data_IF_765282964641
#
_entry.id   IF_765282964641
#
_cell.length_a   1.000
_cell.length_b   1.000
_cell.length_c   1.000
_cell.angle_alpha   90.00
_cell.angle_beta   90.00
_cell.angle_gamma   90.00
#
_symmetry.space_group_name_H-M   'P 1'
#
loop_
_entity.id
_entity.type
_entity.pdbx_description
1 polymer ?
#
# COMPACT_ATOMS: atom_id res chain seq x y z
N UNK A 1 -10.01 35.33 7.65
CA UNK A 1 -9.03 34.88 6.88
C UNK A 1 -10.14 33.99 5.49
N UNK A 2 -9.68 34.91 4.23
CA UNK A 2 -10.09 34.39 2.64
C UNK A 2 -10.11 32.93 2.77
N UNK A 3 -11.25 32.23 2.43
CA UNK A 3 -11.10 30.97 2.20
C UNK A 3 -10.92 30.28 0.79
N UNK A 4 -9.17 30.15 1.22
CA UNK A 4 -8.62 29.43 -0.03
C UNK A 4 -9.75 28.82 -0.98
N UNK A 5 -10.01 29.15 -2.03
CA UNK A 5 -10.81 27.48 -3.11
C UNK A 5 -9.69 26.86 -3.59
N UNK A 6 -9.89 26.01 -3.22
CA UNK A 6 -8.70 24.66 -4.09
C UNK A 6 -10.19 24.37 -5.52
N UNK A 7 -8.65 24.49 -6.76
CA UNK A 7 -9.30 24.71 -7.83
C UNK A 7 -8.78 23.28 -8.40
N UNK A 8 -8.87 22.06 -9.02
CA UNK A 8 -8.98 21.29 -9.72
C UNK A 8 -8.08 21.68 -11.45
N UNK A 9 -7.08 21.60 -11.82
CA UNK A 9 -6.24 22.15 -13.09
C UNK A 9 -5.54 21.08 -13.67
N UNK A 10 -6.11 20.88 -14.89
CA UNK A 10 -5.26 20.26 -16.01
C UNK A 10 -4.06 20.23 -16.60
N UNK A 11 -3.61 19.67 -16.24
CA UNK A 11 -1.93 19.67 -16.86
C UNK A 11 -2.02 18.90 -17.97
N UNK A 12 -1.14 19.48 -18.92
CA UNK A 12 -0.64 18.69 -20.49
C UNK A 12 0.25 17.26 -20.07
N UNK A 13 0.27 16.61 -20.50
CA UNK A 13 0.96 14.79 -20.74
C UNK A 13 2.34 15.24 -20.40
N UNK A 14 3.34 16.80 -21.58
CA UNK A 14 4.30 17.06 -21.01
C UNK A 14 5.17 17.55 -20.29
N UNK A 15 4.14 17.95 -19.08
CA UNK A 15 4.41 18.18 -17.71
C UNK A 15 4.41 16.71 -16.73
N UNK A 16 4.20 15.69 -17.08
CA UNK A 16 4.29 14.35 -16.51
C UNK A 16 5.72 14.09 -16.66
N UNK A 17 6.84 13.57 -15.50
CA UNK A 17 7.79 13.59 -15.59
C UNK A 17 8.01 11.96 -16.11
N UNK A 18 9.63 12.24 -16.88
CA UNK A 18 9.46 11.41 -17.90
C UNK A 18 9.74 9.58 -16.79
N UNK A 19 10.37 9.68 -15.80
CA UNK A 19 10.43 8.41 -15.05
C UNK A 19 8.85 8.12 -14.80
N UNK A 20 8.43 8.78 -14.91
CA UNK A 20 6.46 7.97 -14.71
C UNK A 20 6.11 7.85 -16.02
N UNK A 21 6.56 8.35 -17.09
CA UNK A 21 5.54 8.06 -18.65
C UNK A 21 6.31 6.54 -18.74
N UNK A 22 7.19 6.71 -18.05
CA UNK A 22 8.35 5.47 -18.68
C UNK A 22 7.69 4.01 -17.81
N UNK A 23 7.37 4.36 -17.17
CA UNK A 23 6.00 3.22 -16.13
C UNK A 23 4.72 3.20 -16.03
N UNK A 24 4.26 4.02 -17.47
CA UNK A 24 2.65 3.72 -17.68
C UNK A 24 2.76 2.69 -18.88
N UNK A 25 1.79 1.83 -18.96
CA UNK A 25 1.37 0.97 -19.66
C UNK A 25 0.62 2.16 -21.28
N UNK A 26 0.96 1.81 -22.16
CA UNK A 26 0.37 2.44 -23.20
C UNK A 26 -1.11 2.64 -23.14
N UNK A 27 -1.62 3.52 -23.17
CA UNK A 27 -2.85 4.14 -23.18
C UNK A 27 -3.51 4.17 -22.08
N UNK A 28 -2.96 5.02 -21.22
CA UNK A 28 -3.60 5.37 -19.85
C UNK A 28 -4.12 6.77 -19.64
N UNK A 29 -5.77 6.54 -19.58
CA UNK A 29 -6.07 7.79 -19.59
C UNK A 29 -6.12 8.36 -18.56
N UNK A 30 -5.44 7.78 -16.60
CA UNK A 30 -5.83 8.23 -16.02
C UNK A 30 -4.24 7.77 -14.99
N UNK A 31 -4.03 8.67 -14.46
CA UNK A 31 -2.20 8.35 -13.73
C UNK A 31 -2.71 8.86 -12.34
N UNK A 32 -2.43 8.04 -11.04
CA UNK A 32 -2.67 8.72 -10.06
C UNK A 32 -0.81 8.42 -9.30
N UNK A 33 -0.30 9.31 -9.04
CA UNK A 33 1.21 8.81 -8.40
C UNK A 33 0.90 10.17 -7.47
N UNK A 34 2.22 10.19 -6.20
CA UNK A 34 2.91 10.41 -5.46
C UNK A 34 4.56 10.85 -5.93
N UNK A 35 4.48 11.95 -6.35
CA UNK A 35 6.44 12.35 -6.46
C UNK A 35 7.39 12.09 -5.59
N UNK A 36 6.75 11.90 -4.12
CA UNK A 36 7.43 11.57 -3.17
C UNK A 36 7.93 10.01 -3.25
N UNK A 37 6.92 9.18 -3.60
CA UNK A 37 7.51 7.77 -3.80
C UNK A 37 8.88 7.06 -4.59
N UNK A 38 8.76 8.37 -5.58
CA UNK A 38 10.31 7.90 -6.41
C UNK A 38 10.84 8.25 -5.25
N UNK A 39 11.16 9.55 -5.17
CA UNK A 39 12.56 9.94 -4.44
C UNK A 39 12.61 8.27 -3.08
N UNK A 40 11.47 8.30 -1.83
CA UNK A 40 11.71 7.55 -1.35
C UNK A 40 12.26 6.18 -1.74
N UNK A 41 11.62 5.47 -2.62
CA UNK A 41 11.93 4.04 -3.16
C UNK A 41 13.31 4.13 -3.42
N UNK A 42 13.90 4.95 -4.44
CA UNK A 42 15.39 5.58 -4.69
C UNK A 42 16.28 5.44 -3.44
N UNK A 43 15.73 6.10 -2.66
CA UNK A 43 16.39 5.79 -1.13
C UNK A 43 16.48 4.38 -0.59
N UNK A 44 15.29 3.71 -0.20
CA UNK A 44 15.39 2.64 -0.16
C UNK A 44 15.89 1.64 -0.55
N UNK A 45 16.32 1.79 -2.30
CA UNK A 45 16.74 0.70 -2.90
C UNK A 45 18.51 0.82 -2.61
N UNK A 46 18.83 1.82 -2.42
CA UNK A 46 20.57 2.16 -2.19
C UNK A 46 20.64 1.56 -1.12
N UNK A 47 19.45 1.39 0.39
CA UNK A 47 20.30 0.95 1.72
C UNK A 47 19.88 -0.38 1.18
N UNK A 48 18.71 -0.85 0.36
CA UNK A 48 18.94 -2.51 0.41
C UNK A 48 20.35 -3.36 -0.26
N UNK A 49 20.38 -2.19 -1.78
CA UNK A 49 21.81 -2.51 -2.22
C UNK A 49 23.06 -2.55 -0.85
N UNK A 50 23.02 -1.67 0.01
CA UNK A 50 24.25 -1.68 1.10
C UNK A 50 24.85 -3.04 1.52
N UNK A 51 23.30 -4.42 2.22
CA UNK A 51 23.93 -4.98 2.41
C UNK A 51 22.86 -6.39 1.71
N UNK A 52 23.38 -7.56 1.74
CA UNK A 52 22.78 -8.70 0.75
C UNK A 52 21.46 -9.08 1.84
N UNK A 53 21.95 -9.17 3.52
CA UNK A 53 20.72 -9.31 4.29
C UNK A 53 19.69 -8.26 4.05
N UNK A 54 19.83 -7.42 3.61
CA UNK A 54 18.69 -5.88 4.03
C UNK A 54 17.31 -6.09 3.32
N UNK A 55 16.33 -5.99 3.80
CA UNK A 55 15.39 -6.66 3.19
C UNK A 55 13.99 -5.33 3.26
N UNK A 56 13.58 -4.69 2.54
CA UNK A 56 12.40 -4.14 2.58
C UNK A 56 11.11 -5.02 2.72
N UNK A 57 9.91 -4.61 3.68
CA UNK A 57 8.78 -5.28 3.67
C UNK A 57 7.69 -3.62 4.25
N UNK A 58 6.38 -4.09 3.06
CA UNK A 58 5.87 -3.23 3.38
C UNK A 58 4.17 -3.58 3.22
N UNK A 59 2.87 -3.77 3.84
CA UNK A 59 2.01 -3.85 4.05
C UNK A 59 0.54 -2.77 4.16
N UNK A 60 0.34 -2.05 2.90
CA UNK A 60 -0.76 -1.24 3.13
C UNK A 60 -2.06 -2.01 2.08
N UNK A 61 -3.34 -1.39 2.05
CA UNK A 61 -4.18 -1.32 1.02
C UNK A 61 -3.80 -0.87 -0.04
N UNK A 62 -3.84 -1.77 -1.09
CA UNK A 62 -3.80 -1.44 -2.43
C UNK A 62 -4.26 -2.45 -3.42
N UNK A 63 -3.27 -2.70 -4.74
CA UNK A 63 -3.91 -3.01 -6.16
C UNK A 63 -2.72 -3.31 -6.88
N UNK A 64 -2.54 -4.42 -7.30
CA UNK A 64 -1.24 -4.75 -8.67
C UNK A 64 -1.90 -4.74 -10.02
N UNK A 65 -2.96 -4.25 -10.50
CA UNK A 65 -3.84 -4.29 -11.69
C UNK A 65 -2.54 -3.23 -12.61
N UNK A 66 -2.86 -3.28 -13.93
CA UNK A 66 -1.74 -3.29 -15.35
C UNK A 66 -2.13 -1.54 -15.39
N UNK A 67 -2.95 -1.04 -14.91
CA UNK A 67 -3.74 -0.20 -15.11
C UNK A 67 -3.67 1.01 -14.06
N UNK A 68 -3.63 2.43 -14.01
CA UNK A 68 -3.94 3.21 -12.89
C UNK A 68 -5.34 3.31 -12.50
N UNK A 69 -5.74 3.04 -11.09
CA UNK A 69 -6.97 3.42 -10.59
C UNK A 69 -7.58 5.15 -9.75
N UNK A 70 -8.39 5.54 -10.22
CA UNK A 70 -8.76 6.54 -9.38
C UNK A 70 -9.48 6.30 -8.08
N UNK A 71 -8.30 6.44 -7.03
CA UNK A 71 -8.52 5.70 -5.80
C UNK A 71 -8.77 6.56 -5.02
N UNK A 72 -8.78 8.05 -5.28
CA UNK A 72 -8.13 9.30 -3.78
C UNK A 72 -9.87 9.67 -3.23
N UNK A 73 -9.85 9.55 -2.03
CA UNK A 73 -11.31 9.37 -1.55
C UNK A 73 -10.81 10.54 -0.15
N UNK A 74 -11.87 11.13 0.61
CA UNK A 74 -11.66 11.50 1.60
C UNK A 74 -13.27 11.23 2.81
N UNK A 75 -12.69 11.14 3.94
CA UNK A 75 -13.34 10.17 5.34
C UNK A 75 -13.72 11.43 6.04
N UNK A 76 -14.43 11.43 6.62
CA UNK A 76 -15.01 12.18 8.19
C UNK A 76 -15.76 11.33 8.80
N UNK A 77 -15.64 10.95 10.10
CA UNK A 77 -16.25 9.81 11.06
C UNK A 77 -17.06 9.11 10.06
N UNK A 78 -15.62 7.88 9.20
CA UNK A 78 -16.42 6.58 8.51
C UNK A 78 -16.86 7.30 7.70
N UNK A 79 -17.29 8.72 7.58
CA UNK A 79 -18.21 8.83 5.84
C UNK A 79 -17.14 9.30 5.11
N UNK A 80 -17.52 8.54 3.66
CA UNK A 80 -17.38 9.76 2.54
C UNK A 80 -17.61 11.04 2.62
N UNK A 81 -16.45 11.83 2.01
CA UNK A 81 -17.00 13.09 1.98
C UNK A 81 -16.33 13.73 0.42
N UNK A 82 -16.44 15.00 0.10
CA UNK A 82 -15.64 15.51 -1.08
C UNK A 82 -13.97 15.56 -0.80
N UNK A 83 -13.36 15.29 -1.69
CA UNK A 83 -11.82 15.30 -1.14
C UNK A 83 -11.78 16.84 -1.10
N UNK A 84 -12.42 17.50 -1.66
CA UNK A 84 -12.40 19.35 -1.14
C UNK A 84 -13.43 19.56 0.20
N UNK A 85 -13.95 18.69 0.84
CA UNK A 85 -14.84 19.06 2.24
C UNK A 85 -13.58 19.54 3.52
N UNK A 86 -13.85 20.63 3.50
CA UNK A 86 -12.73 20.98 4.88
C UNK A 86 -11.63 20.64 5.01
N UNK A 87 -10.91 21.06 4.02
CA UNK A 87 -9.30 20.61 4.13
C UNK A 87 -8.47 20.89 5.68
N UNK A 88 -8.04 19.89 5.82
CA UNK A 88 -7.22 19.82 7.05
C UNK A 88 -8.27 18.74 8.50
N UNK A 89 -9.58 18.70 7.99
CA UNK A 89 -10.40 18.17 8.89
C UNK A 89 -11.68 16.45 8.29
N UNK A 90 -10.38 16.08 7.11
CA UNK A 90 -10.70 15.11 6.96
C UNK A 90 -9.66 14.13 6.40
N UNK A 91 -9.84 12.87 6.63
CA UNK A 91 -8.65 11.52 6.21
C UNK A 91 -8.91 11.88 4.68
N UNK A 92 -7.72 12.29 4.30
CA UNK A 92 -7.60 11.60 2.44
C UNK A 92 -6.75 10.39 2.49
N UNK A 93 -7.15 9.57 1.58
CA UNK A 93 -6.45 8.25 1.55
C UNK A 93 -6.74 7.95 -0.14
N UNK A 94 -5.95 6.85 -0.54
CA UNK A 94 -5.81 6.23 -1.96
C UNK A 94 -4.64 5.18 -2.09
N UNK A 95 -5.37 4.05 -2.44
CA UNK A 95 -5.13 2.80 -2.64
C UNK A 95 -3.37 2.89 -3.16
N UNK A 96 -2.61 2.07 -2.99
CA UNK A 96 -1.43 1.71 -2.98
C UNK A 96 -1.46 0.85 -4.66
N UNK A 97 -0.85 1.64 -5.70
CA UNK A 97 -0.10 0.98 -6.53
C UNK A 97 0.86 0.06 -6.68
N UNK A 98 0.74 -1.22 -6.04
CA UNK A 98 1.80 -2.21 -5.87
C UNK A 98 2.78 -2.70 -7.35
N UNK A 99 2.40 -2.40 -8.34
CA UNK A 99 2.64 -2.98 -9.59
C UNK A 99 3.95 -1.34 -9.71
N UNK A 100 3.41 -0.59 -9.59
CA UNK A 100 3.78 1.01 -10.12
C UNK A 100 5.44 0.56 -8.80
N UNK A 101 5.12 0.51 -7.73
CA UNK A 101 6.30 0.05 -7.15
C UNK A 101 7.35 -0.58 -6.87
N UNK A 102 6.66 -2.10 -7.66
CA UNK A 102 7.73 -3.67 -8.39
C UNK A 102 8.40 -2.81 -9.32
N UNK A 103 7.84 -1.51 -10.08
CA UNK A 103 8.65 -1.54 -11.43
C UNK A 103 9.79 -0.47 -11.07
N UNK A 104 9.39 0.27 -10.31
CA UNK A 104 11.04 1.20 -9.57
C UNK A 104 11.53 0.12 -9.06
N UNK A 105 12.13 -0.49 -8.04
CA UNK A 105 12.38 -1.16 -7.77
C UNK A 105 13.47 -2.80 -9.07
N UNK A 106 12.45 -3.04 -9.51
CA UNK A 106 12.93 -3.62 -10.55
C UNK A 106 14.22 -2.35 -11.71
N UNK A 107 13.79 -1.11 -11.69
CA UNK A 107 14.36 -0.52 -12.78
C UNK A 107 15.27 0.33 -12.09
N UNK A 108 15.32 0.29 -10.41
CA UNK A 108 16.40 0.31 -9.60
C UNK A 108 17.71 -0.87 -9.59
N UNK A 109 17.42 -1.58 -10.35
CA UNK A 109 18.22 -3.02 -9.92
C UNK A 109 17.96 -4.07 -9.42
N UNK A 110 16.59 -4.06 -8.50
CA UNK A 110 16.54 -5.18 -7.66
C UNK A 110 15.52 -6.20 -8.35
N UNK A 111 16.64 -7.11 -8.42
CA UNK A 111 14.98 -8.44 -8.55
C UNK A 111 14.30 -9.13 -7.57
N UNK A 112 14.84 -9.46 -6.60
CA UNK A 112 14.36 -10.63 -5.71
C UNK A 112 13.14 -9.74 -5.57
N UNK A 113 12.01 -9.86 -5.55
CA UNK A 113 10.84 -8.98 -5.31
C UNK A 113 9.68 -9.87 -5.26
N UNK A 114 9.14 -10.21 -4.10
CA UNK A 114 7.93 -11.48 -3.67
C UNK A 114 6.24 -10.21 -3.17
N UNK A 115 5.56 -10.42 -4.14
CA UNK A 115 4.44 -10.02 -3.58
C UNK A 115 2.92 -10.76 -3.19
N UNK A 116 2.30 -10.66 -2.48
CA UNK A 116 0.93 -11.70 -2.15
C UNK A 116 0.16 -10.99 -1.53
N UNK A 117 -0.94 -11.30 -1.01
CA UNK A 117 -2.50 -10.58 0.05
C UNK A 117 -1.61 -11.07 1.10
N UNK A 118 -2.03 -10.33 2.07
CA UNK A 118 -2.17 -10.19 3.26
C UNK A 118 -2.53 -11.54 4.20
N UNK A 119 -3.13 -12.22 3.74
CA UNK A 119 -3.93 -13.09 4.35
C UNK A 119 -2.87 -14.20 4.26
N UNK A 120 -2.61 -14.44 3.01
CA UNK A 120 -1.62 -15.30 2.82
C UNK A 120 -0.08 -15.48 2.93
N UNK A 121 0.07 -13.98 3.07
CA UNK A 121 1.49 -13.75 3.94
C UNK A 121 1.36 -14.30 5.42
N UNK A 122 -0.03 -13.89 6.38
CA UNK A 122 0.15 -14.04 7.39
C UNK A 122 -0.02 -15.54 7.70
N UNK A 123 -0.67 -16.28 7.14
CA UNK A 123 -0.77 -17.29 7.13
C UNK A 123 -0.08 -18.63 6.96
N UNK A 124 1.17 -18.06 5.81
CA UNK A 124 2.30 -18.80 5.53
C UNK A 124 3.06 -18.15 6.97
N UNK A 125 3.28 -17.50 7.26
CA UNK A 125 4.17 -16.62 8.36
C UNK A 125 3.67 -17.16 9.79
N UNK A 126 2.83 -18.41 9.76
CA UNK A 126 2.13 -18.97 11.48
C UNK A 126 1.13 -18.10 12.06
N UNK A 127 0.90 -16.60 11.47
CA UNK A 127 -0.43 -15.97 12.75
C UNK A 127 -1.55 -17.32 13.43
N UNK A 128 -1.97 -18.48 12.80
CA UNK A 128 -2.72 -19.22 13.23
C UNK A 128 -2.22 -20.23 14.64
N UNK A 129 -0.48 -20.37 13.85
CA UNK A 129 -0.47 -20.93 15.43
C UNK A 129 -0.07 -20.02 16.84
N UNK A 130 0.49 -18.80 16.24
CA UNK A 130 0.39 -17.62 17.15
C UNK A 130 -0.53 -17.62 17.86
N UNK A 131 -1.87 -17.58 17.46
CA UNK A 131 -3.42 -17.06 17.67
C UNK A 131 -3.21 -18.44 18.67
N UNK A 132 -3.38 -19.84 18.45
CA UNK A 132 -3.33 -20.97 19.40
C UNK A 132 -2.68 -20.78 20.75
N UNK A 133 -1.23 -20.05 20.44
CA UNK A 133 -0.37 -20.23 21.61
C UNK A 133 -1.14 -19.29 22.36
N UNK A 134 -1.19 -17.57 21.70
CA UNK A 134 -1.55 -17.04 22.69
C UNK A 134 -3.00 -16.86 23.13
N UNK A 135 -3.70 -17.39 22.84
CA UNK A 135 -4.50 -18.38 23.73
C UNK A 135 -5.09 -19.03 24.68
N UNK A 136 -3.95 -19.82 24.46
CA UNK A 136 -3.39 -21.09 26.06
C UNK A 136 -2.83 -20.14 27.17
N UNK A 137 -2.77 -18.50 26.75
CA UNK A 137 -2.46 -17.24 28.03
C UNK A 137 -3.34 -17.17 28.66
N UNK A 138 -4.67 -16.65 27.86
CA UNK A 138 -6.03 -15.96 27.95
C UNK A 138 -6.90 -16.79 28.86
N UNK A 139 -7.18 -16.82 29.95
CA UNK A 139 -7.76 -16.86 30.91
C UNK A 139 -9.10 -16.54 30.76
N UNK A 140 -9.63 -15.42 30.21
CA UNK A 140 -10.75 -14.77 29.43
C UNK A 140 -11.41 -15.17 28.55
N UNK A 141 -13.13 -15.64 28.97
CA UNK A 141 -13.15 -16.08 27.13
C UNK A 141 -13.99 -15.29 26.04
N UNK A 142 -14.14 -14.07 26.67
CA UNK A 142 -14.39 -12.63 25.83
C UNK A 142 -13.16 -12.56 25.62
N UNK A 143 -12.30 -12.25 25.95
CA UNK A 143 -10.54 -11.49 25.57
C UNK A 143 -10.38 -12.85 24.26
N UNK A 144 -10.30 -14.21 24.60
CA UNK A 144 -9.90 -15.31 23.57
C UNK A 144 -10.47 -15.13 22.06
N UNK A 145 -12.24 -14.76 22.13
CA UNK A 145 -13.25 -14.53 21.11
C UNK A 145 -12.53 -13.58 20.51
N UNK A 146 -12.25 -12.02 21.06
CA UNK A 146 -11.97 -10.90 20.84
C UNK A 146 -10.40 -11.08 19.85
N UNK A 147 -9.49 -12.14 20.16
CA UNK A 147 -8.38 -12.51 19.62
C UNK A 147 -8.53 -13.18 18.09
N UNK A 148 -10.15 -14.05 18.11
CA UNK A 148 -9.84 -14.52 17.08
C UNK A 148 -10.61 -13.40 16.31
N UNK A 149 -11.75 -12.88 16.80
CA UNK A 149 -12.32 -11.92 15.64
C UNK A 149 -11.21 -11.32 14.87
N UNK A 150 -10.07 -10.74 15.58
CA UNK A 150 -8.94 -9.59 15.00
C UNK A 150 -8.14 -10.42 14.46
N UNK A 151 -8.15 -11.90 14.39
CA UNK A 151 -7.03 -12.72 13.32
C UNK A 151 -7.93 -12.77 12.12
N UNK A 152 -9.50 -13.04 12.25
CA UNK A 152 -10.18 -13.56 11.00
C UNK A 152 -9.99 -12.21 10.41
N UNK A 153 -10.33 -11.11 11.13
CA UNK A 153 -9.93 -10.08 10.82
C UNK A 153 -9.08 -9.40 9.44
N UNK A 154 -7.89 -9.82 9.85
CA UNK A 154 -6.95 -9.48 9.37
C UNK A 154 -6.63 -10.90 8.19
N UNK A 155 -7.25 -11.86 8.07
CA UNK A 155 -6.30 -12.95 6.79
C UNK A 155 -8.49 -13.00 5.92
N UNK A 156 -9.36 -12.82 6.46
CA UNK A 156 -10.62 -13.01 5.39
C UNK A 156 -9.99 -12.18 4.77
N UNK A 157 -10.62 -13.11 2.94
CA UNK A 157 -10.31 -12.31 2.53
C UNK A 157 -11.55 -11.21 2.01
N UNK A 158 -12.93 -11.23 2.21
CA UNK A 158 -13.70 -10.46 2.56
C UNK A 158 -13.65 -9.05 3.22
N UNK A 159 -12.37 -9.13 4.14
CA UNK A 159 -12.14 -8.08 4.97
C UNK A 159 -10.92 -7.66 4.45
N UNK A 160 -9.39 -7.60 5.32
CA UNK A 160 -8.47 -7.01 5.12
C UNK A 160 -7.56 -8.12 4.72
N UNK A 161 -8.11 -8.95 4.61
CA UNK A 161 -6.90 -10.23 3.71
C UNK A 161 -6.91 -10.24 2.44
N UNK A 162 -8.08 -10.11 1.65
CA UNK A 162 -7.04 -9.47 0.64
C UNK A 162 -7.16 -7.78 -0.44
N UNK A 163 -7.86 -7.09 -0.05
CA UNK A 163 -7.51 -5.55 0.48
C UNK A 163 -6.56 -5.31 0.29
N UNK A 164 -5.57 -5.47 1.99
CA UNK A 164 -4.25 -5.31 2.14
C UNK A 164 -3.14 -6.46 1.01
N UNK A 165 -1.86 -5.73 0.42
CA UNK A 165 -0.94 -6.26 0.01
C UNK A 165 -0.05 -6.40 0.80
N UNK A 166 0.73 -7.04 0.39
CA UNK A 166 2.42 -7.51 0.84
C UNK A 166 3.72 -7.84 -0.03
N UNK A 167 4.52 -6.39 0.22
CA UNK A 167 5.62 -6.71 -0.65
C UNK A 167 6.93 -6.63 -0.11
N UNK A 168 7.61 -7.67 -0.45
CA UNK A 168 8.92 -8.12 -0.22
C UNK A 168 10.06 -7.58 -1.29
N UNK A 169 11.15 -7.27 -0.84
CA UNK A 169 12.59 -6.83 -1.52
C UNK A 169 13.49 -7.11 -1.12
N UNK A 170 14.22 -7.81 -1.29
CA UNK A 170 15.80 -8.34 -0.60
C UNK A 170 16.78 -8.15 -1.84
N UNK A 171 17.85 -8.15 -1.43
CA UNK A 171 19.05 -8.01 -2.11
C UNK A 171 19.84 -9.39 -2.27
N UNK A 172 19.14 -10.75 -2.43
CA UNK A 172 19.66 -11.71 -2.97
C UNK A 172 20.39 -11.67 -4.37
N UNK A 173 21.40 -11.91 -4.77
CA UNK A 173 22.16 -12.24 -6.06
C UNK A 173 22.27 -13.74 -5.86
#
# INVERSE_FOLDING_TARGET
MKKKKIKSKYLEIKKIPNNVLSLCIKNVDFIEYSPNIFKFLNNVSRLIKKHKDNCFLTIDYGYCDDYFKDTLQALKKHKKVSIFYEPGNADITHLVNFKLIKQIFKKNGLSNIYDTSQSKFLTKNGILVRMEQAKKKITNKKNKAKLEMAVKRLIDPKQMGSLFKVLTVTNEN
#
